data_IF_106204965831
#
_entry.id   IF_106204965831
#
_cell.length_a   1.000
_cell.length_b   1.000
_cell.length_c   1.000
_cell.angle_alpha   90.00
_cell.angle_beta   90.00
_cell.angle_gamma   90.00
#
_symmetry.space_group_name_H-M   'P 1'
#
loop_
_entity.id
_entity.type
_entity.pdbx_description
1 polymer ?
#
# COMPACT_ATOMS: atom_id res chain seq x y z
N UNK A 1 16.37 27.45 11.18
CA UNK A 1 15.93 26.33 11.04
C UNK A 1 14.91 25.50 10.37
N UNK A 2 14.96 24.94 9.25
CA UNK A 2 14.10 24.32 8.55
C UNK A 2 13.06 23.38 9.32
N UNK A 3 12.12 22.90 9.92
CA UNK A 3 11.50 22.05 10.28
C UNK A 3 11.14 20.76 9.09
N UNK A 4 11.96 19.76 9.36
CA UNK A 4 11.91 18.75 8.98
C UNK A 4 10.94 17.47 10.05
N UNK A 5 9.40 17.49 9.35
CA UNK A 5 8.60 17.10 9.50
C UNK A 5 9.31 15.15 9.32
N UNK A 6 8.90 14.41 10.12
CA UNK A 6 9.10 13.04 9.33
C UNK A 6 7.60 12.23 8.52
N UNK A 7 7.95 11.86 7.15
CA UNK A 7 6.93 11.54 6.30
C UNK A 7 6.88 10.01 6.57
N UNK A 8 5.69 9.55 6.57
CA UNK A 8 5.63 8.00 6.67
C UNK A 8 5.09 7.78 5.13
N UNK A 9 5.19 6.61 4.61
CA UNK A 9 5.78 6.23 3.17
C UNK A 9 5.68 4.68 3.27
N UNK A 10 4.76 4.25 2.02
CA UNK A 10 4.14 2.65 2.11
C UNK A 10 4.28 1.93 1.11
N UNK A 11 4.25 0.69 0.86
CA UNK A 11 3.95 -0.21 -0.01
C UNK A 11 4.35 -1.90 0.16
N UNK A 12 3.59 -2.66 -0.17
CA UNK A 12 1.98 -3.31 -0.74
C UNK A 12 2.27 -4.78 -1.13
N UNK A 13 1.59 -5.81 -0.56
CA UNK A 13 1.25 -7.24 -0.73
C UNK A 13 0.35 -7.36 0.11
N UNK A 14 -0.78 -8.50 0.12
CA UNK A 14 -1.78 -8.92 -1.24
C UNK A 14 -3.02 -9.79 -0.46
N UNK A 15 -3.80 -10.28 -1.51
CA UNK A 15 -4.76 -10.99 -1.19
C UNK A 15 -5.34 -12.28 -0.44
N UNK A 16 -5.72 -12.55 0.24
CA UNK A 16 -6.50 -14.16 0.19
C UNK A 16 -8.06 -14.07 0.39
N UNK A 17 -8.37 -15.28 -0.49
CA UNK A 17 -9.84 -15.52 -0.28
C UNK A 17 -9.97 -16.95 0.31
N UNK A 18 -11.33 -16.91 1.09
CA UNK A 18 -11.72 -18.03 1.70
C UNK A 18 -12.94 -18.06 1.45
N UNK A 19 -13.80 -19.31 1.35
CA UNK A 19 -15.09 -19.78 1.29
C UNK A 19 -14.87 -20.66 1.83
N UNK A 20 -16.63 -20.65 2.64
CA UNK A 20 -17.34 -22.29 3.24
C UNK A 20 -18.45 -21.66 4.34
N UNK A 21 -19.30 -22.51 3.98
CA UNK A 21 -20.74 -22.28 4.63
C UNK A 21 -20.99 -23.55 5.84
N UNK A 22 -22.11 -23.23 6.77
CA UNK A 22 -23.36 -23.76 7.38
C UNK A 22 -23.57 -23.76 8.37
N UNK A 23 -24.54 -23.28 9.37
CA UNK A 23 -25.64 -23.17 10.27
C UNK A 23 -25.15 -24.24 11.07
N UNK A 24 -25.60 -24.09 12.60
CA UNK A 24 -26.54 -23.93 13.62
C UNK A 24 -27.15 -23.07 14.59
N UNK A 25 -28.31 -23.03 15.13
CA UNK A 25 -28.81 -21.60 15.70
C UNK A 25 -28.73 -22.29 17.92
N UNK A 26 -28.54 -20.94 18.14
CA UNK A 26 -28.83 -21.08 19.56
C UNK A 26 -29.36 -19.46 19.91
N UNK A 27 -30.38 -19.68 20.74
CA UNK A 27 -30.85 -17.79 21.19
C UNK A 27 -30.39 -17.46 22.68
N UNK A 28 -29.09 -17.24 22.55
CA UNK A 28 -28.40 -16.81 23.70
C UNK A 28 -28.74 -14.91 23.21
N UNK A 29 -28.78 -14.27 24.27
CA UNK A 29 -28.94 -12.51 24.12
C UNK A 29 -27.81 -11.80 23.55
N UNK A 30 -27.58 -11.70 22.57
CA UNK A 30 -26.70 -11.34 21.72
C UNK A 30 -25.78 -9.86 22.42
N UNK A 31 -25.18 -9.71 22.54
CA UNK A 31 -24.34 -8.49 22.98
C UNK A 31 -24.23 -8.07 22.20
N UNK A 32 -24.59 -6.87 21.80
CA UNK A 32 -25.23 -5.94 20.85
C UNK A 32 -23.67 -5.76 19.93
N UNK A 33 -23.32 -6.51 18.93
CA UNK A 33 -21.87 -6.52 18.00
C UNK A 33 -22.40 -5.24 17.70
N UNK A 34 -21.53 -4.33 17.74
CA UNK A 34 -21.03 -3.03 16.56
C UNK A 34 -20.91 -3.50 15.54
N UNK A 35 -21.64 -3.69 14.52
CA UNK A 35 -22.03 -4.41 13.36
C UNK A 35 -21.13 -2.88 12.93
N UNK A 36 -19.40 -3.10 12.92
CA UNK A 36 -18.84 -2.19 11.44
C UNK A 36 -19.02 -2.89 10.50
N UNK A 37 -20.11 -2.78 10.02
CA UNK A 37 -20.73 -3.08 8.36
C UNK A 37 -19.00 -1.95 7.99
N UNK A 38 -18.70 -2.91 6.90
CA UNK A 38 -17.48 -2.70 6.58
C UNK A 38 -17.50 -1.13 5.47
N UNK A 39 -17.14 -0.26 6.43
CA UNK A 39 -17.25 0.89 5.75
C UNK A 39 -16.91 1.27 4.48
N UNK A 40 -17.34 1.07 3.07
CA UNK A 40 -16.87 1.72 1.74
C UNK A 40 -16.45 2.70 1.46
N UNK A 41 -16.83 4.00 2.60
CA UNK A 41 -16.16 5.15 2.97
C UNK A 41 -14.59 5.47 3.50
N UNK A 42 -13.96 6.50 2.41
CA UNK A 42 -12.41 6.29 2.72
C UNK A 42 -12.23 7.00 4.31
N UNK A 43 -11.48 6.41 4.91
CA UNK A 43 -11.06 6.80 6.33
C UNK A 43 -11.03 8.76 6.22
N UNK A 44 -10.89 9.66 7.00
CA UNK A 44 -10.26 10.54 6.88
C UNK A 44 -8.96 10.98 6.94
N UNK A 45 -7.99 11.70 5.94
CA UNK A 45 -6.95 12.18 5.41
C UNK A 45 -6.25 12.74 6.97
N UNK A 46 -7.06 12.94 8.07
CA UNK A 46 -5.75 13.59 8.86
C UNK A 46 -5.98 11.94 10.16
N UNK A 47 -6.32 11.12 9.74
CA UNK A 47 -6.11 9.87 10.20
C UNK A 47 -4.99 8.76 9.17
N UNK A 48 -3.60 9.96 8.88
CA UNK A 48 -2.75 8.69 8.53
C UNK A 48 -2.61 7.50 7.95
N UNK A 49 -2.70 7.21 9.31
CA UNK A 49 -2.31 5.96 9.21
C UNK A 49 -3.72 4.63 8.61
N UNK A 50 -4.77 5.27 9.15
CA UNK A 50 -6.33 4.54 8.94
C UNK A 50 -6.18 4.74 7.28
N UNK A 51 -5.98 6.08 6.91
CA UNK A 51 -6.24 6.57 5.17
C UNK A 51 -5.11 5.51 4.90
N UNK A 52 -3.07 5.99 4.74
CA UNK A 52 -2.89 4.93 4.22
C UNK A 52 -3.18 3.32 3.88
N UNK A 53 -3.65 2.48 5.44
CA UNK A 53 -3.60 1.33 5.21
C UNK A 53 -5.19 1.24 4.17
N UNK A 54 -6.47 1.80 4.03
CA UNK A 54 -7.35 2.07 3.06
C UNK A 54 -6.65 1.98 1.89
N UNK A 55 -5.64 3.52 1.29
CA UNK A 55 -4.97 3.59 0.16
C UNK A 55 -4.41 2.10 -0.47
N UNK A 56 -3.43 1.50 0.53
CA UNK A 56 -2.71 0.02 0.19
C UNK A 56 -3.67 -0.57 -0.27
N UNK A 57 -4.92 -0.78 0.27
CA UNK A 57 -6.15 -1.77 0.26
C UNK A 57 -6.35 -1.63 -1.34
N UNK A 58 -7.11 0.06 -1.28
CA UNK A 58 -8.03 0.11 -2.73
C UNK A 58 -6.85 -0.08 -4.18
N UNK A 59 -5.38 -0.02 -3.73
CA UNK A 59 -4.43 -0.52 -4.98
C UNK A 59 -4.50 -2.06 -4.84
N UNK A 60 -4.59 -2.81 -4.11
CA UNK A 60 -4.37 -4.60 -4.22
C UNK A 60 -5.69 -4.21 -4.96
N UNK A 61 -7.23 -3.88 -4.78
CA UNK A 61 -8.37 -4.48 -5.02
C UNK A 61 -8.20 -3.52 -6.40
N UNK A 62 -7.50 -2.84 -6.97
CA UNK A 62 -7.32 -2.26 -8.07
C UNK A 62 -6.68 -3.46 -8.92
N UNK A 63 -5.37 -4.08 -8.56
CA UNK A 63 -4.78 -4.90 -9.41
C UNK A 63 -5.25 -6.06 -9.63
N UNK A 64 -6.48 -6.60 -8.89
CA UNK A 64 -7.01 -8.24 -8.63
C UNK A 64 -8.38 -7.48 -9.67
N UNK A 65 -8.62 -6.86 -9.36
CA UNK A 65 -9.97 -6.17 -10.55
C UNK A 65 -9.40 -6.12 -12.05
N UNK A 66 -8.58 -4.95 -12.11
CA UNK A 66 -8.03 -4.58 -13.49
C UNK A 66 -6.86 -5.49 -14.56
N UNK A 67 -6.11 -6.13 -13.20
CA UNK A 67 -4.81 -6.98 -13.77
C UNK A 67 -3.71 -5.94 -13.93
N UNK A 68 -2.55 -6.75 -13.96
CA UNK A 68 -1.23 -5.81 -13.84
C UNK A 68 -1.25 -4.61 -14.31
N UNK A 69 -1.32 -4.38 -15.81
CA UNK A 69 -1.06 -3.74 -16.76
C UNK A 69 -1.69 -2.27 -16.82
N UNK A 70 -2.88 -2.44 -16.81
CA UNK A 70 -3.76 -1.46 -16.43
C UNK A 70 -3.94 -1.09 -14.96
N UNK A 71 -3.35 -1.84 -13.94
CA UNK A 71 -3.35 -1.03 -12.54
C UNK A 71 -1.62 -0.35 -12.70
N UNK A 72 -0.57 -1.06 -13.38
CA UNK A 72 0.16 -0.20 -13.86
C UNK A 72 0.41 0.97 -14.22
N UNK A 73 -0.85 1.31 -15.37
CA UNK A 73 -0.75 2.39 -16.23
C UNK A 73 -1.75 3.24 -15.30
N UNK A 74 -2.54 2.80 -14.66
CA UNK A 74 -3.25 3.80 -13.24
C UNK A 74 -1.76 4.89 -12.23
N UNK A 75 -1.20 3.59 -11.53
CA UNK A 75 0.00 4.12 -10.58
C UNK A 75 0.84 4.76 -11.39
N UNK A 76 1.35 5.23 -13.17
CA UNK A 76 1.93 5.77 -13.53
C UNK A 76 1.83 7.12 -13.93
N UNK A 77 0.22 7.43 -13.59
CA UNK A 77 0.21 8.44 -14.01
C UNK A 77 -0.86 9.62 -12.98
N UNK A 78 -0.80 10.65 -13.04
CA UNK A 78 -1.13 11.92 -11.68
C UNK A 78 -2.51 11.25 -11.34
N UNK A 79 -3.34 10.44 -12.22
CA UNK A 79 -4.77 9.95 -11.24
C UNK A 79 -4.47 8.75 -10.15
N UNK A 80 -3.01 8.17 -10.06
CA UNK A 80 -2.89 7.62 -9.01
C UNK A 80 -2.37 7.88 -7.93
N UNK A 81 -2.25 9.41 -7.89
CA UNK A 81 -1.86 10.35 -6.87
C UNK A 81 -3.26 11.18 -5.89
N UNK A 82 -3.04 10.80 -4.60
CA UNK A 82 -3.98 11.61 -3.34
C UNK A 82 -2.87 12.56 -2.94
N UNK A 83 -2.71 13.23 -2.41
CA UNK A 83 -1.74 14.50 -1.76
C UNK A 83 -0.87 14.01 -1.36
N UNK A 84 -0.63 13.55 -0.41
CA UNK A 84 0.66 12.53 -0.32
C UNK A 84 1.04 11.16 -0.61
N UNK A 85 -0.03 10.79 -0.95
CA UNK A 85 -0.52 8.89 -1.24
C UNK A 85 0.01 8.75 -2.49
N UNK A 86 0.44 7.74 -2.93
CA UNK A 86 0.83 7.45 -4.42
C UNK A 86 1.49 5.87 -3.95
N UNK A 87 1.35 5.18 -5.26
CA UNK A 87 1.69 3.77 -5.15
C UNK A 87 2.75 3.78 -6.17
N UNK A 88 3.99 2.85 -5.81
CA UNK A 88 5.39 2.27 -6.98
C UNK A 88 5.04 1.49 -6.58
N UNK A 89 5.59 0.46 -8.03
CA UNK A 89 5.30 -0.83 -8.25
C UNK A 89 6.98 -1.51 -8.48
N UNK A 90 7.27 -2.59 -7.50
CA UNK A 90 8.66 -3.18 -8.35
C UNK A 90 7.97 -4.60 -8.30
N UNK A 91 8.88 -4.92 -9.41
CA UNK A 91 8.57 -6.41 -9.98
C UNK A 91 9.72 -7.44 -9.55
N UNK A 92 9.16 -8.84 -9.97
CA UNK A 92 9.19 -9.62 -9.69
C UNK A 92 11.35 -10.01 -9.38
N UNK A 93 11.86 -9.08 -9.66
CA UNK A 93 13.66 -9.02 -10.04
C UNK A 93 13.90 -8.07 -9.43
N UNK A 94 13.32 -6.82 -8.61
CA UNK A 94 13.83 -6.02 -7.61
C UNK A 94 14.04 -4.67 -8.30
N UNK A 95 12.76 -5.07 -9.85
CA UNK A 95 12.86 -3.52 -10.21
C UNK A 95 11.74 -2.47 -10.41
N UNK A 96 11.89 -1.36 -10.26
CA UNK A 96 11.16 -0.35 -10.31
C UNK A 96 10.53 -0.24 -11.45
N UNK A 97 9.52 -0.57 -11.38
CA UNK A 97 8.48 -0.19 -12.68
C UNK A 97 7.27 0.66 -12.73
N UNK A 98 6.61 1.43 -12.02
CA UNK A 98 5.63 2.01 -11.39
C UNK A 98 6.19 3.04 -10.60
N UNK A 99 6.11 4.16 -10.72
CA UNK A 99 6.36 5.67 -10.00
C UNK A 99 5.74 6.99 -10.38
N UNK A 100 4.44 7.27 -9.91
CA UNK A 100 3.73 8.14 -10.67
C UNK A 100 4.98 9.79 -10.66
N UNK A 101 5.27 9.68 -9.61
CA UNK A 101 6.25 11.09 -9.24
C UNK A 101 7.41 11.51 -9.74
N UNK A 102 8.05 9.85 -9.60
CA UNK A 102 9.56 9.88 -10.17
C UNK A 102 9.93 8.62 -11.13
N UNK A 103 9.21 8.93 -12.25
CA UNK A 103 9.26 8.79 -13.68
C UNK A 103 10.91 8.12 -13.96
N UNK A 104 11.53 9.22 -13.70
CA UNK A 104 13.33 8.84 -13.83
C UNK A 104 13.62 7.86 -12.99
N UNK A 105 13.10 7.56 -12.03
CA UNK A 105 13.98 6.28 -11.43
C UNK A 105 13.31 4.62 -11.68
N UNK A 106 12.30 4.73 -12.88
CA UNK A 106 12.21 3.46 -13.49
C UNK A 106 12.71 2.90 -14.55
N UNK A 107 12.83 1.43 -14.16
CA UNK A 107 13.78 0.36 -15.17
C UNK A 107 15.29 0.78 -13.98
N UNK A 108 15.45 1.25 -13.02
CA UNK A 108 16.46 1.06 -12.06
C UNK A 108 15.86 -0.04 -10.66
N UNK A 109 17.07 -0.59 -10.21
CA UNK A 109 17.05 -1.66 -9.00
C UNK A 109 16.75 -0.85 -7.56
N UNK A 110 15.43 -1.39 -7.14
CA UNK A 110 14.83 -1.34 -5.73
C UNK A 110 15.86 -1.53 -4.65
N UNK A 111 16.59 -2.78 -4.44
CA UNK A 111 17.22 -3.43 -3.60
C UNK A 111 18.77 -2.83 -3.41
N UNK A 112 19.23 -1.78 -4.20
CA UNK A 112 20.65 -0.95 -4.18
C UNK A 112 19.69 0.37 -3.34
N UNK A 113 18.39 1.13 -3.26
CA UNK A 113 18.31 1.86 -2.09
C UNK A 113 18.42 2.17 -1.01
N UNK A 114 19.38 3.14 -0.67
CA UNK A 114 19.62 3.86 0.49
C UNK A 114 18.25 5.42 0.48
N UNK A 115 18.21 5.30 2.09
CA UNK A 115 17.31 6.57 2.17
C UNK A 115 18.39 7.56 2.17
N UNK A 116 17.85 9.00 2.75
CA UNK A 116 18.62 10.49 3.27
C UNK A 116 19.63 10.00 4.11
N UNK A 117 19.20 9.08 5.59
CA UNK A 117 20.57 9.00 6.42
C UNK A 117 21.25 7.85 6.04
N UNK A 118 20.98 7.05 5.03
CA UNK A 118 21.75 5.80 4.84
C UNK A 118 21.24 4.34 4.92
N UNK A 119 20.12 4.39 5.32
CA UNK A 119 19.09 3.29 5.81
C UNK A 119 19.26 2.64 3.95
N UNK A 120 19.35 1.15 4.27
CA UNK A 120 18.81 0.08 2.98
C UNK A 120 17.57 0.15 2.88
N UNK A 121 16.42 0.79 2.92
CA UNK A 121 15.45 0.71 2.84
C UNK A 121 14.61 -0.44 1.19
N UNK A 122 15.75 -0.09 0.52
CA UNK A 122 15.54 -0.66 -0.84
C UNK A 122 15.72 -2.25 -0.47
N UNK A 123 16.18 -3.12 0.38
CA UNK A 123 16.68 -4.38 0.98
C UNK A 123 15.34 -4.98 1.68
N UNK A 124 14.97 -3.84 2.52
CA UNK A 124 13.44 -4.30 3.46
C UNK A 124 12.75 -4.53 2.38
N UNK A 125 12.61 -3.81 1.27
CA UNK A 125 11.14 -3.79 0.68
C UNK A 125 11.10 -4.73 0.25
N UNK A 126 12.50 -5.28 -1.41
CA UNK A 126 12.71 -6.45 -1.73
C UNK A 126 12.83 -7.93 -0.91
N UNK A 127 12.99 -7.87 0.18
CA UNK A 127 12.78 -9.11 0.94
C UNK A 127 11.56 -9.15 1.81
N UNK A 128 10.55 -8.43 0.92
CA UNK A 128 9.12 -8.79 1.64
C UNK A 128 8.16 -10.04 1.24
N UNK A 129 7.16 -10.75 2.01
CA UNK A 129 6.96 -11.63 1.29
C UNK A 129 5.64 -11.66 1.14
N UNK A 130 4.81 -12.71 0.84
CA UNK A 130 3.15 -12.43 0.79
C UNK A 130 2.39 -11.69 1.73
N UNK A 131 2.87 -11.72 2.90
CA UNK A 131 2.10 -11.12 3.97
C UNK A 131 2.63 -9.97 3.87
N UNK A 132 3.31 -9.19 3.31
CA UNK A 132 3.45 -7.95 3.35
C UNK A 132 4.53 -7.39 4.42
N UNK A 133 5.11 -6.22 3.99
CA UNK A 133 6.09 -5.33 4.91
C UNK A 133 5.80 -3.72 4.75
N UNK A 134 5.52 -3.37 6.02
CA UNK A 134 5.74 -2.15 6.70
C UNK A 134 7.27 -1.74 6.82
N UNK A 135 7.73 -0.33 5.85
CA UNK A 135 9.00 -0.29 5.19
C UNK A 135 9.22 1.71 5.99
N UNK A 136 9.20 1.80 7.21
CA UNK A 136 9.45 3.38 7.46
C UNK A 136 10.90 3.67 6.60
N UNK A 137 10.80 5.17 5.96
CA UNK A 137 12.22 5.43 5.22
C UNK A 137 11.91 7.02 4.93
N UNK A 138 12.74 7.47 4.65
CA UNK A 138 13.14 8.92 4.00
C UNK A 138 13.70 9.44 3.10
N UNK A 139 12.68 9.71 1.65
CA UNK A 139 12.46 9.83 0.41
C UNK A 139 12.85 11.52 0.29
N UNK A 140 13.81 11.71 -0.12
CA UNK A 140 13.96 12.89 -0.90
C UNK A 140 13.67 13.27 -2.19
N UNK A 141 13.04 14.43 -2.61
CA UNK A 141 11.59 14.55 -3.73
C UNK A 141 11.99 15.50 -4.81
#
# INVERSE_FOLDING_TARGET
>A
MRLIRPFISVVLIAAVLALSATAAAQDEPTPELISEEPTTEAPPRSDEAAYTQWFVRQAIERYDAEGRDAALEYFNNPAGVDGQWYVFVVNSDGILIGHPTRPDLRGTSTAARLDVFGKPYGQEIVAATADGRWVDYYFDH
#
